data_IF_555035091487
#
_entry.id   IF_555035091487
#
_cell.length_a   1.000
_cell.length_b   1.000
_cell.length_c   1.000
_cell.angle_alpha   90.00
_cell.angle_beta   90.00
_cell.angle_gamma   90.00
#
_symmetry.space_group_name_H-M   'P 1'
#
loop_
_entity.id
_entity.type
_entity.pdbx_description
1 polymer ?
#
# COMPACT_ATOMS: atom_id res chain seq x y z
N UNK A 1 -12.63 -2.49 13.17
CA UNK A 1 -12.44 -1.53 11.93
C UNK A 1 -13.28 -0.84 11.80
N UNK A 2 -12.93 0.83 11.50
CA UNK A 2 -13.72 1.50 10.82
C UNK A 2 -13.10 1.74 9.31
N UNK A 3 -14.13 2.04 8.28
CA UNK A 3 -13.35 2.47 6.31
C UNK A 3 -14.39 3.20 6.75
N UNK A 4 -13.84 3.96 5.56
CA UNK A 4 -14.75 4.91 4.59
C UNK A 4 -15.90 4.13 3.56
N UNK A 5 -16.96 4.40 3.70
CA UNK A 5 -18.45 3.30 2.98
C UNK A 5 -18.18 3.82 1.31
N UNK A 6 -17.46 3.81 0.96
CA UNK A 6 -17.00 3.74 -1.14
C UNK A 6 -18.20 3.14 -1.45
N UNK A 7 -18.77 1.94 -1.36
CA UNK A 7 -19.33 1.52 -2.33
C UNK A 7 -21.06 2.03 -1.88
N UNK A 8 -21.18 2.81 -0.88
CA UNK A 8 -22.33 3.44 -0.53
C UNK A 8 -23.02 4.57 -1.60
N UNK A 9 -23.90 4.99 -2.42
CA UNK A 9 -24.05 5.95 -3.41
C UNK A 9 -23.62 7.08 -2.30
N UNK A 10 -23.37 8.28 -3.77
CA UNK A 10 -23.07 9.47 -3.13
C UNK A 10 -24.07 10.55 -2.73
N UNK A 11 -25.15 10.17 -3.17
CA UNK A 11 -26.60 10.73 -2.06
C UNK A 11 -26.80 10.44 -0.80
N UNK A 12 -26.14 9.66 0.03
CA UNK A 12 -25.89 9.37 1.39
C UNK A 12 -24.85 10.31 1.97
N UNK A 13 -25.38 10.97 3.04
CA UNK A 13 -24.71 12.10 3.47
C UNK A 13 -23.86 10.89 4.91
N UNK A 14 -24.13 9.65 4.98
CA UNK A 14 -23.10 8.86 5.70
C UNK A 14 -22.10 8.10 5.25
N UNK A 15 -21.47 8.46 4.53
CA UNK A 15 -20.22 7.99 3.76
C UNK A 15 -18.99 8.03 5.10
N UNK A 16 -19.02 8.53 5.97
CA UNK A 16 -18.05 8.24 7.29
C UNK A 16 -17.36 6.63 7.93
N UNK A 17 -16.62 7.02 8.38
CA UNK A 17 -15.71 6.13 8.73
C UNK A 17 -16.42 5.45 9.92
N UNK A 18 -16.93 4.31 9.44
CA UNK A 18 -17.79 2.87 10.27
C UNK A 18 -17.38 1.68 10.03
N UNK A 19 -17.96 0.90 11.58
CA UNK A 19 -17.89 -0.91 11.11
C UNK A 19 -18.59 -1.05 9.81
N UNK A 20 -17.60 -2.26 8.98
CA UNK A 20 -18.95 -3.19 7.85
C UNK A 20 -20.02 -3.77 8.82
N UNK A 21 -21.12 -3.95 8.38
CA UNK A 21 -22.69 -4.89 8.70
C UNK A 21 -22.78 -5.98 8.28
N UNK A 22 -23.66 -7.12 8.53
CA UNK A 22 -23.84 -8.26 7.41
C UNK A 22 -24.53 -8.01 6.19
N UNK A 23 -25.02 -6.85 6.60
CA UNK A 23 -25.71 -6.74 5.25
C UNK A 23 -25.00 -6.17 4.03
N UNK A 24 -24.14 -5.24 4.20
CA UNK A 24 -22.86 -4.85 3.73
C UNK A 24 -21.72 -5.64 3.23
N UNK A 25 -21.87 -6.74 4.05
CA UNK A 25 -20.98 -7.62 3.56
C UNK A 25 -21.55 -8.42 2.14
N UNK A 26 -22.38 -8.73 2.01
CA UNK A 26 -23.12 -9.09 0.71
C UNK A 26 -23.36 -8.04 -0.19
N UNK A 27 -23.40 -6.85 -0.21
CA UNK A 27 -23.46 -5.97 -0.97
C UNK A 27 -22.43 -4.98 -2.18
N UNK A 28 -21.26 -4.89 -0.69
CA UNK A 28 -19.88 -3.89 -1.15
C UNK A 28 -19.09 -4.79 -2.49
N UNK A 29 -19.24 -4.51 -3.15
CA UNK A 29 -18.60 -5.16 -4.49
C UNK A 29 -16.91 -4.17 -4.96
N UNK A 30 -16.70 -2.50 -4.53
CA UNK A 30 -15.89 -2.24 -4.99
C UNK A 30 -14.39 -1.79 -3.67
N UNK A 31 -14.97 -1.51 -2.43
CA UNK A 31 -14.39 -1.58 -1.58
C UNK A 31 -14.23 -3.49 -0.70
N UNK A 32 -12.87 -3.58 -0.64
CA UNK A 32 -12.23 -4.55 0.91
C UNK A 32 -12.91 -4.93 1.93
N UNK A 33 -13.47 -6.21 2.38
CA UNK A 33 -13.75 -6.49 3.50
C UNK A 33 -12.71 -7.33 4.31
N UNK A 34 -13.11 -7.11 5.79
CA UNK A 34 -12.22 -7.92 6.34
C UNK A 34 -12.70 -9.64 5.85
N UNK A 35 -13.57 -9.97 5.54
CA UNK A 35 -13.57 -11.28 5.41
C UNK A 35 -13.16 -11.45 4.16
N UNK A 36 -12.43 -11.30 2.96
CA UNK A 36 -12.38 -10.88 1.86
C UNK A 36 -10.41 -11.60 2.28
N UNK A 37 -10.10 -11.03 3.26
CA UNK A 37 -8.59 -11.43 3.90
C UNK A 37 -8.52 -12.75 4.89
N UNK A 38 -9.85 -12.99 5.13
CA UNK A 38 -9.88 -14.06 6.13
C UNK A 38 -9.69 -15.27 5.77
N UNK A 39 -8.72 -16.09 6.20
CA UNK A 39 -8.45 -17.95 5.50
C UNK A 39 -7.77 -17.56 4.09
N UNK A 40 -7.21 -15.85 3.31
CA UNK A 40 -7.16 -16.42 2.36
C UNK A 40 -5.42 -16.96 2.27
N UNK A 41 -4.73 -16.49 3.45
CA UNK A 41 -2.94 -16.87 3.38
C UNK A 41 -2.55 -15.79 3.41
N UNK A 42 -2.99 -14.66 3.24
CA UNK A 42 -2.87 -13.45 2.95
C UNK A 42 -2.69 -12.78 4.03
N UNK A 43 -1.98 -11.55 4.74
CA UNK A 43 -2.35 -10.74 5.61
C UNK A 43 -3.16 -9.07 5.10
N UNK A 44 -3.20 -8.32 5.59
CA UNK A 44 -3.67 -6.72 5.38
C UNK A 44 -1.70 -6.37 5.54
N UNK A 45 -1.25 -6.49 4.44
CA UNK A 45 -0.04 -5.86 4.24
C UNK A 45 -0.46 -4.11 4.21
N UNK A 46 0.06 -3.30 4.84
CA UNK A 46 -0.26 -1.80 4.75
C UNK A 46 0.50 -1.23 3.64
N UNK A 47 -0.07 -0.34 2.92
CA UNK A 47 0.79 0.48 2.03
C UNK A 47 1.23 1.37 2.46
N UNK A 48 0.41 2.47 3.29
CA UNK A 48 1.06 3.47 4.31
C UNK A 48 1.44 2.91 5.73
N UNK A 49 2.81 2.69 6.14
CA UNK A 49 2.92 1.96 7.70
C UNK A 49 2.70 3.08 8.86
N UNK A 50 1.65 2.18 9.82
CA UNK A 50 1.31 2.85 10.70
C UNK A 50 2.35 3.18 11.69
N UNK A 51 4.23 3.26 10.89
CA UNK A 51 5.17 3.98 11.96
C UNK A 51 5.25 5.10 11.32
N UNK A 52 4.60 5.16 9.83
CA UNK A 52 5.28 7.19 9.32
C UNK A 52 4.31 7.90 9.75
N UNK A 53 2.99 7.44 9.91
CA UNK A 53 2.37 8.47 11.02
C UNK A 53 2.31 8.87 12.25
N UNK A 54 2.12 10.63 12.06
CA UNK A 54 2.40 11.56 13.05
C UNK A 54 1.66 10.95 14.19
N UNK A 55 0.36 11.64 14.67
CA UNK A 55 -0.42 11.26 15.38
C UNK A 55 -1.01 10.19 15.66
N UNK A 56 -1.97 9.80 16.59
CA UNK A 56 -3.08 8.46 17.00
C UNK A 56 -3.93 8.30 16.03
N UNK A 57 -4.73 9.51 15.86
CA UNK A 57 -5.53 9.47 14.52
C UNK A 57 -5.04 8.84 13.49
N UNK A 58 -3.84 9.40 12.51
CA UNK A 58 -3.58 8.93 11.29
C UNK A 58 -2.93 7.38 11.88
N UNK A 59 -2.19 7.25 13.12
CA UNK A 59 -1.77 5.81 13.02
C UNK A 59 -3.09 4.68 13.10
N UNK A 60 -4.51 5.15 13.33
CA UNK A 60 -5.22 4.40 13.63
C UNK A 60 -6.21 4.44 11.77
N UNK A 61 -6.34 5.21 11.06
CA UNK A 61 -6.60 5.53 9.75
C UNK A 61 -5.60 4.70 9.05
N UNK A 62 -4.23 4.08 9.30
CA UNK A 62 -3.13 3.59 8.36
C UNK A 62 -3.95 1.85 8.53
N UNK A 63 -4.61 1.48 9.43
CA UNK A 63 -5.43 -0.12 9.87
C UNK A 63 -7.08 0.02 8.51
N UNK A 64 -6.89 0.82 7.80
CA UNK A 64 -8.06 1.09 6.76
C UNK A 64 -7.83 -0.29 5.45
N UNK A 65 -8.81 -1.22 5.25
CA UNK A 65 -8.42 -1.53 4.21
C UNK A 65 -8.77 -1.21 3.06
N UNK A 66 -8.93 0.57 2.75
CA UNK A 66 -8.44 1.39 1.41
C UNK A 66 -6.89 1.53 1.90
N UNK A 67 -5.94 1.12 2.80
CA UNK A 67 -4.40 1.27 3.20
C UNK A 67 -3.77 0.32 3.33
N UNK A 68 -4.61 -1.46 2.50
CA UNK A 68 -4.04 -2.55 2.82
C UNK A 68 -4.11 -3.23 1.50
N UNK A 69 -3.28 -3.75 1.35
CA UNK A 69 -3.38 -4.84 0.02
C UNK A 69 -2.65 -6.05 0.86
N UNK A 70 -3.31 -7.18 -0.30
CA UNK A 70 -3.23 -8.35 0.20
C UNK A 70 -1.36 -8.69 0.14
N UNK A 71 -0.56 -9.21 1.25
CA UNK A 71 0.73 -9.63 1.13
C UNK A 71 1.02 -10.68 1.91
N UNK A 72 1.60 -11.72 1.80
CA UNK A 72 2.35 -12.65 2.52
C UNK A 72 2.83 -12.34 3.69
N UNK A 73 2.88 -13.22 4.64
CA UNK A 73 3.36 -13.31 6.55
C UNK A 73 4.62 -13.10 6.34
N UNK A 74 5.22 -13.48 5.57
CA UNK A 74 6.56 -13.51 5.01
C UNK A 74 7.32 -12.13 4.37
N UNK A 75 6.42 -11.73 3.49
CA UNK A 75 6.85 -10.58 2.86
C UNK A 75 6.03 -9.40 3.74
N UNK A 76 5.25 -9.30 4.19
CA UNK A 76 4.88 -8.20 5.04
C UNK A 76 5.72 -8.25 6.19
N UNK A 77 6.60 -9.24 7.30
CA UNK A 77 7.69 -8.99 7.71
C UNK A 77 8.85 -8.74 7.21
N UNK A 78 9.36 -8.98 6.40
CA UNK A 78 10.74 -8.78 5.25
C UNK A 78 10.03 -7.45 5.05
N UNK A 79 9.28 -6.87 4.63
CA UNK A 79 8.78 -5.45 4.28
C UNK A 79 9.28 -4.09 5.59
N UNK A 80 8.71 -4.68 6.71
CA UNK A 80 9.08 -3.71 7.91
C UNK A 80 10.08 -3.80 8.44
N UNK A 81 11.08 -5.04 8.12
CA UNK A 81 12.12 -4.95 8.61
C UNK A 81 13.72 -3.95 7.57
N UNK A 82 13.09 -4.87 6.18
CA UNK A 82 13.92 -4.40 5.65
C UNK A 82 13.46 -2.74 4.76
N UNK A 83 12.49 -2.01 4.76
CA UNK A 83 12.04 -1.03 4.10
C UNK A 83 11.24 0.01 5.16
N UNK A 84 10.66 -0.36 5.92
CA UNK A 84 9.89 0.65 6.72
C UNK A 84 10.83 1.13 8.03
N UNK A 85 11.57 0.05 9.00
CA UNK A 85 12.52 0.49 9.87
C UNK A 85 13.26 1.35 9.06
N UNK A 86 14.22 1.40 8.04
CA UNK A 86 15.58 1.74 7.33
C UNK A 86 15.29 3.22 7.00
N UNK A 87 13.92 3.13 6.22
CA UNK A 87 13.51 4.38 5.41
C UNK A 87 12.74 5.26 6.72
N UNK A 88 12.47 5.30 7.60
CA UNK A 88 11.96 6.17 8.89
C UNK A 88 13.61 6.09 10.02
N UNK A 89 14.67 5.70 9.73
CA UNK A 89 15.59 5.81 10.26
C UNK A 89 16.46 6.73 9.10
N UNK A 90 16.19 6.53 8.09
CA UNK A 90 16.73 7.38 7.18
C UNK A 90 16.19 9.03 7.16
N UNK A 91 14.87 8.94 6.94
CA UNK A 91 14.39 10.37 7.10
C UNK A 91 14.75 11.11 8.73
N UNK A 92 14.67 10.27 9.44
CA UNK A 92 15.17 11.07 10.99
C UNK A 92 16.25 11.14 10.85
N UNK A 93 17.52 10.73 10.35
CA UNK A 93 19.11 11.12 9.79
C UNK A 93 19.39 12.38 8.84
N UNK A 94 18.49 12.07 8.04
CA UNK A 94 18.51 13.09 6.60
C UNK A 94 18.21 14.06 6.41
N UNK A 95 16.80 14.28 6.82
CA UNK A 95 15.77 15.30 6.90
C UNK A 95 15.46 16.30 8.24
N UNK A 96 15.65 17.80 7.25
CA UNK A 96 15.52 18.95 8.35
C UNK A 96 14.35 18.56 9.33
N UNK A 97 14.50 18.43 10.68
CA UNK A 97 13.41 18.82 11.85
C UNK A 97 11.95 19.38 11.46
N UNK A 98 12.55 20.82 10.89
CA UNK A 98 11.55 22.08 11.05
C UNK A 98 10.90 22.22 9.22
N UNK A 99 10.63 20.60 8.85
CA UNK A 99 10.54 20.77 6.99
C UNK A 99 9.39 19.32 7.24
N UNK A 100 8.59 19.76 6.48
CA UNK A 100 7.52 18.30 5.79
C UNK A 100 8.43 17.30 5.14
N UNK A 101 8.22 16.05 5.48
CA UNK A 101 8.83 15.09 4.96
C UNK A 101 7.23 14.43 4.11
N UNK A 102 7.63 14.12 2.45
CA UNK A 102 6.81 13.82 2.05
C UNK A 102 6.52 12.03 1.48
N UNK A 103 5.88 11.65 1.79
CA UNK A 103 5.65 9.93 2.09
C UNK A 103 4.85 9.63 0.71
N UNK A 104 4.92 9.26 -0.08
CA UNK A 104 4.26 8.38 -1.13
C UNK A 104 4.51 6.69 -1.35
N UNK A 105 3.39 5.76 -1.26
CA UNK A 105 3.54 4.63 -1.15
C UNK A 105 2.49 3.98 -2.03
N UNK A 106 2.42 2.87 -2.92
CA UNK A 106 1.48 2.10 -3.64
C UNK A 106 2.03 0.30 -3.86
N UNK A 107 1.18 0.05 -4.63
CA UNK A 107 1.74 -0.93 -5.04
C UNK A 107 1.23 -1.29 -6.69
N UNK A 108 2.20 -2.52 -7.03
CA UNK A 108 2.12 -2.31 -8.55
C UNK A 108 1.07 -3.70 -8.61
N UNK A 109 -0.13 -3.91 -9.09
CA UNK A 109 -1.16 -4.94 -9.42
C UNK A 109 -0.49 -6.16 -10.09
N UNK A 110 -0.64 -7.37 -9.50
CA UNK A 110 -0.62 -8.78 -9.97
C UNK A 110 -0.93 -8.94 -10.79
N UNK A 111 -1.05 -10.56 -11.25
CA UNK A 111 -2.50 -11.09 -11.87
C UNK A 111 -2.95 -12.20 -11.19
N UNK A 112 -2.49 -12.43 -9.90
CA UNK A 112 -3.66 -13.27 -9.17
C UNK A 112 -4.77 -12.40 -8.54
N UNK A 113 -5.67 -12.79 -7.95
CA UNK A 113 -6.81 -12.40 -7.04
C UNK A 113 -7.15 -13.49 -6.13
N UNK A 114 -7.89 -12.63 -4.88
CA UNK A 114 -8.43 -13.65 -4.02
C UNK A 114 -9.79 -14.40 -4.12
N UNK A 115 -9.63 -15.09 -4.21
CA UNK A 115 -11.25 -15.29 -4.63
C UNK A 115 -12.11 -15.63 -3.02
N UNK A 116 -13.20 -15.37 -3.08
CA UNK A 116 -14.27 -15.13 -1.76
C UNK A 116 -15.32 -16.08 -2.09
N UNK A 117 -15.51 -16.65 -0.63
CA UNK A 117 -17.05 -17.41 -0.65
C UNK A 117 -18.25 -15.85 -0.15
N UNK A 118 -18.96 -15.65 -1.29
CA UNK A 118 -20.06 -14.90 -0.97
C UNK A 118 -21.63 -15.24 -1.07
N UNK A 119 -22.30 -15.56 -0.10
CA UNK A 119 -23.55 -16.01 -0.06
C UNK A 119 -23.78 -17.46 -0.95
N UNK A 120 -24.22 -17.43 -2.00
CA UNK A 120 -24.71 -18.80 -2.72
C UNK A 120 -23.75 -19.27 -4.16
N UNK A 121 -22.30 -18.08 -4.27
CA UNK A 121 -21.63 -18.36 -5.44
C UNK A 121 -20.13 -17.46 -4.38
N UNK A 122 -19.32 -17.96 -5.53
CA UNK A 122 -17.66 -17.52 -5.33
C UNK A 122 -17.48 -16.30 -6.51
N UNK A 123 -16.80 -14.90 -5.34
CA UNK A 123 -16.23 -14.20 -6.63
C UNK A 123 -14.61 -14.31 -6.55
N UNK A 124 -14.32 -14.79 -7.89
CA UNK A 124 -13.12 -15.12 -8.53
C UNK A 124 -11.91 -13.95 -8.39
N UNK A 125 -12.70 -13.00 -8.57
CA UNK A 125 -11.51 -11.56 -8.88
C UNK A 125 -11.53 -10.44 -8.16
N UNK A 126 -11.84 -10.63 -6.42
CA UNK A 126 -12.74 -9.98 -5.36
C UNK A 126 -11.10 -8.85 -5.13
N UNK A 127 -10.35 -9.46 -4.48
CA UNK A 127 -9.25 -8.55 -4.43
C UNK A 127 -7.50 -8.93 -4.66
N UNK A 128 -7.29 -7.68 -5.78
CA UNK A 128 -5.67 -8.04 -6.56
C UNK A 128 -4.66 -8.36 -5.70
N UNK A 129 -4.19 -9.22 -5.89
CA UNK A 129 -2.72 -9.63 -5.02
C UNK A 129 -1.68 -8.95 -6.16
N UNK A 130 -1.01 -7.99 -4.93
CA UNK A 130 -0.28 -7.04 -6.14
C UNK A 130 1.32 -8.20 -6.46
N UNK A 131 1.85 -7.51 -7.66
CA UNK A 131 3.43 -7.96 -7.31
C UNK A 131 4.09 -7.36 -7.11
N UNK A 132 4.08 -5.99 -6.72
CA UNK A 132 5.70 -5.45 -5.97
C UNK A 132 5.02 -4.11 -5.18
N UNK A 133 5.14 -3.94 -3.98
CA UNK A 133 5.44 -2.70 -2.98
C UNK A 133 6.64 -1.67 -3.26
N UNK A 134 5.84 -0.44 -3.09
CA UNK A 134 6.74 0.30 -3.31
C UNK A 134 6.57 1.63 -2.35
N UNK A 135 7.57 2.27 -1.89
CA UNK A 135 7.43 3.59 -0.91
C UNK A 135 8.53 4.76 -1.40
N UNK A 136 8.22 6.08 -1.38
CA UNK A 136 9.49 6.95 -1.33
C UNK A 136 9.02 7.98 -0.37
N UNK A 137 9.97 8.70 -0.70
CA UNK A 137 10.28 10.01 0.40
C UNK A 137 11.01 11.21 -0.15
N UNK A 138 10.66 12.61 0.27
CA UNK A 138 11.47 13.68 -0.12
C UNK A 138 11.08 14.56 1.26
N UNK A 139 12.41 15.35 1.32
CA UNK A 139 12.36 16.15 2.58
C UNK A 139 13.44 17.19 2.05
N UNK A 140 13.37 18.35 2.61
CA UNK A 140 14.53 19.25 2.68
C UNK A 140 15.60 18.27 3.74
N UNK A 141 16.87 18.69 3.42
CA UNK A 141 17.73 17.92 3.73
C UNK A 141 18.33 18.76 5.14
N UNK A 142 18.90 17.92 6.31
CA UNK A 142 19.68 18.59 7.49
C UNK A 142 20.88 19.23 7.00
N UNK A 143 21.46 18.49 6.65
CA UNK A 143 23.66 18.91 5.76
C UNK A 143 23.40 19.48 4.61
N UNK A 144 22.52 19.81 3.56
CA UNK A 144 22.84 20.69 2.83
C UNK A 144 21.48 22.15 2.42
N UNK A 145 21.94 22.88 3.04
CA UNK A 145 21.12 23.77 2.85
C UNK A 145 20.76 24.10 1.59
N UNK A 146 19.14 24.49 1.43
CA UNK A 146 18.22 24.35 0.13
C UNK A 146 18.30 23.14 -0.71
N UNK A 147 18.95 21.83 -0.31
CA UNK A 147 18.47 20.42 -1.29
C UNK A 147 17.33 19.96 -1.00
N UNK A 148 16.69 19.17 -1.54
CA UNK A 148 15.91 17.77 -1.02
C UNK A 148 16.64 16.76 -1.50
N UNK A 149 16.32 15.74 0.18
CA UNK A 149 17.35 14.67 -0.69
C UNK A 149 15.85 13.75 -0.13
N UNK A 150 15.60 12.77 -1.59
CA UNK A 150 14.87 11.74 -1.77
C UNK A 150 15.31 10.56 -2.00
N UNK A 151 14.70 9.48 -2.18
CA UNK A 151 14.81 7.76 -2.55
C UNK A 151 13.44 7.09 -2.00
N UNK A 152 13.54 5.80 -2.52
CA UNK A 152 12.78 4.71 -3.21
C UNK A 152 12.89 3.63 -2.49
N UNK A 153 12.25 2.65 -2.18
CA UNK A 153 12.42 1.01 -2.15
C UNK A 153 11.05 1.12 -3.48
N UNK A 154 11.67 -0.34 -3.77
CA UNK A 154 10.35 -1.31 -4.51
C UNK A 154 10.82 -2.59 -4.12
N UNK A 155 9.94 -3.63 -3.82
CA UNK A 155 10.14 -4.50 -3.54
C UNK A 155 9.07 -5.68 -4.32
N UNK A 156 9.78 -6.64 -4.76
CA UNK A 156 8.74 -8.03 -5.21
C UNK A 156 8.22 -9.08 -3.61
N UNK A 157 7.38 -8.81 -3.41
CA UNK A 157 6.55 -9.47 -3.04
C UNK A 157 6.38 -11.37 -3.19
N UNK A 158 6.67 -12.42 -2.35
CA UNK A 158 6.62 -13.55 -2.25
C UNK A 158 5.15 -14.00 -2.77
N UNK A 159 4.70 -14.62 -4.44
CA UNK A 159 3.84 -15.07 -4.57
C UNK A 159 3.78 -16.53 -5.08
N UNK A 160 2.94 -17.11 -5.09
CA UNK A 160 2.69 -18.19 -6.00
C UNK A 160 2.73 -18.19 -7.77
N UNK A 161 3.72 -18.54 -8.69
CA UNK A 161 3.69 -18.69 -9.81
C UNK A 161 3.98 -19.77 -10.47
N UNK A 162 2.91 -20.32 -11.88
CA UNK A 162 3.54 -21.34 -12.25
C UNK A 162 4.67 -22.18 -12.45
N UNK A 163 5.77 -21.36 -12.65
CA UNK A 163 6.79 -21.74 -11.99
C UNK A 163 7.66 -21.83 -10.83
N UNK A 164 6.74 -21.74 -9.75
CA UNK A 164 7.07 -21.70 -8.01
C UNK A 164 6.85 -20.59 -7.69
N UNK A 165 7.36 -20.64 -6.69
CA UNK A 165 7.44 -19.31 -5.40
C UNK A 165 8.58 -18.08 -5.88
N UNK A 166 7.51 -16.91 -6.11
CA UNK A 166 8.79 -15.78 -6.08
C UNK A 166 9.45 -15.46 -4.64
N UNK A 167 10.76 -14.90 -4.72
CA UNK A 167 11.31 -14.82 -3.33
C UNK A 167 11.14 -13.22 -3.56
N UNK A 168 11.37 -12.83 -2.23
CA UNK A 168 11.14 -11.47 -1.53
C UNK A 168 12.06 -10.51 -2.28
N UNK A 169 12.34 -9.78 -2.83
CA UNK A 169 13.32 -8.78 -3.51
C UNK A 169 13.19 -7.38 -2.89
N UNK A 170 13.89 -6.91 -2.14
CA UNK A 170 14.06 -5.30 -1.71
C UNK A 170 15.06 -4.70 -2.85
N UNK A 171 15.02 -3.69 -3.88
CA UNK A 171 15.48 -2.51 -4.00
C UNK A 171 15.51 -0.84 -3.38
N UNK A 172 16.57 -0.49 -3.08
CA UNK A 172 16.58 0.82 -2.67
C UNK A 172 16.80 1.64 -3.95
N UNK A 173 16.44 2.91 -4.29
CA UNK A 173 16.89 3.66 -5.86
C UNK A 173 16.56 4.81 -5.50
N UNK A 174 16.83 5.65 -6.63
CA UNK A 174 16.19 6.96 -6.76
C UNK A 174 14.81 7.13 -6.90
N UNK A 175 14.40 8.13 -6.89
CA UNK A 175 12.64 8.38 -7.50
C UNK A 175 12.73 8.34 -8.65
N UNK A 176 13.97 8.91 -10.06
CA UNK A 176 13.63 9.07 -11.19
C UNK A 176 13.58 7.78 -11.52
N UNK A 177 14.44 6.77 -11.13
CA UNK A 177 14.65 5.09 -11.63
C UNK A 177 13.46 4.53 -10.64
N UNK A 178 12.56 5.00 -9.92
CA UNK A 178 11.35 4.41 -9.25
C UNK A 178 10.28 4.97 -10.41
N UNK A 179 9.96 6.36 -10.68
CA UNK A 179 9.08 6.89 -11.99
C UNK A 179 9.51 5.69 -13.43
N UNK A 180 10.63 5.73 -13.96
CA UNK A 180 10.87 4.87 -14.93
C UNK A 180 10.22 3.44 -14.96
N UNK A 181 10.36 2.61 -13.68
CA UNK A 181 10.32 1.30 -13.19
C UNK A 181 8.52 1.21 -13.06
N UNK A 182 7.88 2.27 -12.61
CA UNK A 182 6.31 2.34 -12.41
C UNK A 182 5.77 2.64 -13.66
N UNK A 183 6.17 3.52 -14.58
CA UNK A 183 5.93 4.06 -16.04
C UNK A 183 5.76 2.53 -16.96
N UNK A 184 6.42 1.68 -16.60
CA UNK A 184 6.47 0.14 -17.47
C UNK A 184 5.71 -0.35 -16.50
N UNK A 185 4.97 -0.52 -15.74
CA UNK A 185 4.47 -0.91 -15.00
C UNK A 185 3.02 -1.42 -14.93
N UNK A 186 2.57 0.52 -14.57
CA UNK A 186 1.25 1.01 -14.83
C UNK A 186 0.81 1.00 -16.33
N UNK A 187 -0.96 1.16 -16.09
CA UNK A 187 -1.03 1.18 -17.72
C UNK A 187 -0.62 2.53 -18.28
N UNK A 188 -0.28 2.37 -19.69
CA UNK A 188 0.57 3.54 -20.63
C UNK A 188 -0.28 4.87 -20.59
N UNK A 189 -0.28 5.82 -19.72
CA UNK A 189 -0.72 6.99 -19.92
C UNK A 189 -0.09 7.94 -20.44
N UNK A 190 -0.33 8.91 -21.76
CA UNK A 190 0.49 9.82 -22.39
C UNK A 190 1.32 10.57 -21.25
N UNK A 191 0.88 10.64 -20.00
CA UNK A 191 1.71 11.80 -19.36
C UNK A 191 2.92 10.31 -18.60
N UNK A 192 4.10 11.38 -17.99
CA UNK A 192 5.15 10.70 -17.75
C UNK A 192 4.76 10.38 -15.85
N UNK A 193 4.73 9.50 -15.53
CA UNK A 193 4.54 8.64 -14.16
C UNK A 193 5.60 9.68 -13.14
N UNK A 194 5.09 10.49 -12.64
CA UNK A 194 5.94 11.15 -11.36
C UNK A 194 5.29 10.86 -9.72
N UNK A 195 6.25 10.36 -9.25
CA UNK A 195 6.02 10.16 -7.73
C UNK A 195 5.58 11.29 -6.85
N UNK A 196 6.72 12.29 -7.23
CA UNK A 196 6.26 13.72 -6.67
C UNK A 196 6.54 14.46 -7.86
N UNK A 197 5.84 15.52 -7.88
CA UNK A 197 5.06 16.79 -8.75
C UNK A 197 6.13 17.65 -8.90
#
# INVERSE_FOLDING_TARGET
>A
MIEPQLDEPRTNNNREMRGETREEEQQFRNQALNRDYSSSGYTRGHVFAKSYAFGNQQKESTFTLTNAAPQTEKSNEEWAEQVEKPMLKEIKGNCDNNSFVYIVTGVVPGKTWLPIERGEGTIVQRVNIPRHFWTAYSCKSKKKNNINVSKAYFSQQITQTPNGETEFKVKSMTVDTLNEKLETRYYKTPFPFRVFG
#
